data_IF_462870057783
#
_entry.id   IF_462870057783
#
_cell.length_a   1.000
_cell.length_b   1.000
_cell.length_c   1.000
_cell.angle_alpha   90.00
_cell.angle_beta   90.00
_cell.angle_gamma   90.00
#
_symmetry.space_group_name_H-M   'P 1'
#
loop_
_entity.id
_entity.type
_entity.pdbx_description
1 polymer ?
#
# COMPACT_ATOMS: atom_id res chain seq x y z
N UNK A 1 -17.16 -6.55 -40.71
CA UNK A 1 -17.60 -5.95 -39.85
C UNK A 1 -16.69 -6.16 -38.90
N UNK A 2 -15.33 -5.32 -38.97
CA UNK A 2 -14.60 -4.94 -37.74
C UNK A 2 -15.02 -4.82 -36.67
N UNK A 3 -14.90 -5.88 -36.01
CA UNK A 3 -15.16 -5.17 -34.40
C UNK A 3 -14.31 -4.01 -34.70
N UNK A 4 -14.45 -2.67 -33.90
CA UNK A 4 -13.88 -1.86 -33.25
C UNK A 4 -13.91 -2.11 -31.65
N UNK A 5 -12.77 -3.07 -31.91
CA UNK A 5 -11.75 -3.37 -29.86
C UNK A 5 -12.45 -1.93 -29.35
N UNK A 6 -12.86 -1.64 -28.77
CA UNK A 6 -13.35 0.12 -27.76
C UNK A 6 -11.80 0.02 -27.16
N UNK A 7 -10.86 0.22 -27.50
CA UNK A 7 -9.36 0.67 -26.84
C UNK A 7 -10.33 2.10 -25.86
N UNK A 8 -10.51 1.64 -24.66
CA UNK A 8 -10.96 3.29 -23.69
C UNK A 8 -10.15 3.64 -24.18
N UNK A 9 -9.71 5.20 -24.35
CA UNK A 9 -8.79 6.03 -24.25
C UNK A 9 -8.15 6.08 -22.88
N UNK A 10 -6.64 6.20 -22.76
CA UNK A 10 -5.91 6.30 -21.72
C UNK A 10 -5.99 6.84 -20.25
N UNK A 11 -6.74 6.11 -19.67
CA UNK A 11 -6.44 6.57 -18.15
C UNK A 11 -6.47 7.62 -17.12
N UNK A 12 -7.79 8.45 -17.54
CA UNK A 12 -8.14 9.52 -16.61
C UNK A 12 -8.80 8.69 -15.48
N UNK A 13 -9.56 7.99 -15.93
CA UNK A 13 -10.70 6.90 -14.68
C UNK A 13 -9.94 6.59 -13.90
N UNK A 14 -8.39 5.59 -13.71
CA UNK A 14 -7.82 4.94 -12.58
C UNK A 14 -7.26 5.91 -11.91
N UNK A 15 -6.44 6.97 -12.93
CA UNK A 15 -5.80 7.91 -11.98
C UNK A 15 -7.02 8.43 -10.86
N UNK A 16 -8.41 9.19 -11.87
CA UNK A 16 -9.24 9.18 -10.89
C UNK A 16 -9.75 8.40 -9.42
N UNK A 17 -10.03 6.95 -9.55
CA UNK A 17 -10.06 6.07 -8.66
C UNK A 17 -8.76 5.91 -7.51
N UNK A 18 -7.64 6.14 -8.20
CA UNK A 18 -6.59 5.97 -7.18
C UNK A 18 -6.54 7.27 -6.14
N UNK A 19 -7.22 8.57 -6.76
CA UNK A 19 -6.99 9.56 -6.11
C UNK A 19 -8.13 9.74 -5.13
N UNK A 20 -9.56 9.17 -5.58
CA UNK A 20 -10.37 8.93 -5.02
C UNK A 20 -10.12 7.80 -3.43
N UNK A 21 -9.12 6.55 -3.91
CA UNK A 21 -9.13 6.05 -2.65
C UNK A 21 -7.91 6.83 -2.47
N UNK A 22 -7.32 7.59 -2.68
CA UNK A 22 -5.98 8.50 -1.85
C UNK A 22 -6.65 9.44 -0.37
N UNK A 23 -7.47 9.89 -1.05
CA UNK A 23 -8.74 10.92 -0.38
C UNK A 23 -9.33 9.80 1.10
N UNK A 24 -9.95 9.01 0.22
CA UNK A 24 -10.63 7.96 1.53
C UNK A 24 -9.48 7.46 2.89
N UNK A 25 -7.93 7.47 2.53
CA UNK A 25 -7.34 6.85 2.84
C UNK A 25 -6.63 8.21 4.18
N UNK A 26 -6.48 9.07 3.70
CA UNK A 26 -6.26 10.90 4.42
C UNK A 26 -7.05 11.07 4.76
N UNK A 27 -8.80 10.68 4.87
CA UNK A 27 -9.93 11.13 5.66
C UNK A 27 -10.42 10.21 6.59
N UNK A 28 -9.79 8.55 6.77
CA UNK A 28 -9.99 7.89 7.35
C UNK A 28 -10.26 8.02 8.80
N UNK A 29 -11.10 7.64 9.98
CA UNK A 29 -10.80 8.03 11.32
C UNK A 29 -9.50 7.87 12.03
N UNK A 30 -9.10 8.24 12.73
CA UNK A 30 -7.50 7.55 13.25
C UNK A 30 -7.68 8.31 15.01
N UNK A 31 -6.99 7.60 15.44
CA UNK A 31 -6.40 7.48 16.84
C UNK A 31 -5.82 9.26 17.46
N UNK A 32 -7.14 9.82 18.01
CA UNK A 32 -7.01 11.00 18.74
C UNK A 32 -6.78 11.78 17.19
N UNK A 33 -7.31 11.55 16.45
CA UNK A 33 -7.52 12.98 14.97
C UNK A 33 -6.74 12.83 14.56
N UNK A 34 -5.43 12.28 15.12
CA UNK A 34 -3.67 12.58 14.34
C UNK A 34 -2.97 11.39 13.36
N UNK A 35 -3.03 12.19 12.08
CA UNK A 35 -2.77 11.56 11.27
C UNK A 35 -1.08 11.49 10.89
N UNK A 36 -0.53 9.94 10.42
CA UNK A 36 0.60 9.91 10.15
C UNK A 36 1.15 9.32 8.99
N UNK A 37 -0.08 9.11 8.11
CA UNK A 37 0.03 8.63 6.97
C UNK A 37 0.72 9.04 5.92
N UNK A 38 1.64 8.81 4.93
CA UNK A 38 2.17 8.99 3.77
C UNK A 38 1.04 8.48 2.74
N UNK A 39 0.56 9.02 1.71
CA UNK A 39 0.17 8.72 0.40
C UNK A 39 1.12 8.76 -0.59
N UNK A 40 1.15 7.84 -1.80
CA UNK A 40 2.17 8.59 -3.09
C UNK A 40 0.95 7.27 -4.43
N UNK A 41 0.49 7.66 -5.59
CA UNK A 41 -0.12 6.92 -6.22
C UNK A 41 1.24 6.87 -7.25
N UNK A 42 1.33 5.48 -7.78
CA UNK A 42 2.28 5.14 -8.71
C UNK A 42 1.35 4.62 -9.81
N UNK A 43 1.98 5.34 -11.23
CA UNK A 43 1.34 4.62 -12.58
C UNK A 43 2.26 4.82 -13.95
N UNK A 44 1.78 4.05 -14.79
CA UNK A 44 2.92 4.22 -16.34
C UNK A 44 4.60 3.83 -15.73
N UNK A 45 5.53 4.21 -16.07
CA UNK A 45 6.80 3.08 -15.85
C UNK A 45 7.20 2.84 -14.81
N UNK A 46 6.47 3.61 -13.88
CA UNK A 46 6.98 3.73 -12.09
C UNK A 46 6.56 2.49 -11.66
N UNK A 47 4.82 1.76 -12.18
CA UNK A 47 4.77 0.50 -12.37
C UNK A 47 5.82 -0.72 -12.40
N UNK A 48 5.92 -0.52 -14.03
CA UNK A 48 6.87 -1.16 -14.40
C UNK A 48 8.53 -1.31 -13.23
N UNK A 49 9.00 -0.28 -12.99
CA UNK A 49 10.10 -0.23 -11.73
C UNK A 49 9.75 -0.57 -10.69
N UNK A 50 8.60 -0.85 -10.54
CA UNK A 50 8.25 -1.54 -9.05
C UNK A 50 7.97 -2.74 -9.27
N UNK A 51 7.64 -3.51 -10.34
CA UNK A 51 7.02 -4.67 -10.94
C UNK A 51 8.84 -6.08 -10.93
N UNK A 52 9.69 -4.66 -11.54
CA UNK A 52 11.01 -5.21 -11.94
C UNK A 52 11.88 -5.45 -10.45
N UNK A 53 11.91 -4.37 -9.59
CA UNK A 53 12.08 -4.19 -8.21
C UNK A 53 12.36 -5.76 -7.50
N UNK A 54 10.54 -6.00 -7.51
CA UNK A 54 9.72 -6.79 -6.43
C UNK A 54 10.42 -8.13 -7.05
N UNK A 55 10.51 -8.82 -8.39
CA UNK A 55 10.94 -10.05 -8.85
C UNK A 55 12.41 -9.94 -8.00
N UNK A 56 13.16 -9.34 -8.27
CA UNK A 56 14.71 -8.91 -8.52
C UNK A 56 14.69 -9.01 -6.73
N UNK A 57 13.88 -8.48 -5.65
CA UNK A 57 13.83 -8.57 -4.13
C UNK A 57 13.64 -9.89 -3.70
N UNK A 58 12.80 -10.55 -4.69
CA UNK A 58 12.18 -12.12 -4.33
C UNK A 58 12.94 -13.21 -4.16
N UNK A 59 14.19 -13.23 -5.50
CA UNK A 59 14.94 -13.61 -5.85
C UNK A 59 16.31 -13.57 -4.70
N UNK A 60 16.95 -12.30 -4.53
CA UNK A 60 17.78 -12.18 -3.99
C UNK A 60 17.80 -12.45 -2.23
N UNK A 61 16.12 -12.14 -2.05
CA UNK A 61 16.05 -12.77 -0.80
C UNK A 61 15.68 -14.01 -0.30
N UNK A 62 15.26 -14.93 -1.49
CA UNK A 62 15.29 -16.32 -1.36
C UNK A 62 13.33 -16.29 -1.03
N UNK A 63 12.64 -15.11 -1.27
CA UNK A 63 11.09 -15.07 -0.92
C UNK A 63 10.34 -15.34 -2.09
N UNK A 64 9.58 -16.24 -1.84
CA UNK A 64 8.30 -16.92 -2.91
C UNK A 64 7.12 -15.81 -2.68
N UNK A 65 6.53 -15.71 -4.26
CA UNK A 65 5.56 -14.81 -4.74
C UNK A 65 6.07 -13.36 -4.79
N UNK A 66 7.19 -13.01 -4.76
CA UNK A 66 7.25 -11.73 -5.21
C UNK A 66 7.39 -11.06 -6.57
N UNK A 67 7.84 -11.91 -7.41
CA UNK A 67 7.32 -12.70 -8.54
C UNK A 67 6.26 -12.44 -9.49
N UNK A 68 5.55 -13.54 -8.86
CA UNK A 68 4.02 -13.67 -9.31
C UNK A 68 3.45 -11.97 -8.64
N UNK A 69 3.22 -11.34 -7.67
CA UNK A 69 3.18 -10.11 -7.36
C UNK A 69 3.24 -8.78 -7.67
N UNK A 70 4.92 -9.19 -8.61
CA UNK A 70 5.47 -8.66 -9.76
C UNK A 70 4.30 -8.21 -10.93
N UNK A 71 4.77 -8.98 -11.70
CA UNK A 71 3.60 -9.20 -12.35
C UNK A 71 2.33 -8.74 -12.40
N UNK A 72 1.18 -9.07 -11.11
CA UNK A 72 0.36 -8.20 -10.85
C UNK A 72 0.67 -7.15 -10.92
N UNK A 73 1.63 -6.11 -10.53
CA UNK A 73 1.92 -5.09 -10.45
C UNK A 73 2.17 -3.95 -11.80
N UNK A 74 2.71 -5.06 -12.52
CA UNK A 74 2.72 -4.79 -14.28
C UNK A 74 1.40 -4.68 -14.99
N UNK A 75 0.89 -5.23 -14.63
CA UNK A 75 -0.77 -5.39 -15.35
C UNK A 75 -1.51 -4.77 -14.43
N UNK A 76 -1.60 -3.85 -13.38
CA UNK A 76 -2.02 -3.07 -12.83
C UNK A 76 -2.21 -1.71 -13.58
N UNK A 77 -3.36 -0.80 -13.40
CA UNK A 77 -3.73 0.21 -13.96
C UNK A 77 -3.16 1.55 -13.12
N UNK A 78 -2.85 1.61 -12.06
CA UNK A 78 -2.78 2.46 -10.96
C UNK A 78 -1.83 1.29 -9.30
N UNK A 79 -1.31 2.25 -8.81
CA UNK A 79 -0.88 1.41 -7.17
C UNK A 79 -1.19 2.47 -6.65
N UNK A 80 -1.40 2.16 -5.30
CA UNK A 80 -1.78 3.60 -4.17
C UNK A 80 -0.90 3.06 -2.96
N UNK A 81 0.43 3.82 -2.61
CA UNK A 81 1.32 3.24 -1.65
C UNK A 81 0.24 3.93 -0.56
N UNK A 82 0.61 3.75 1.08
CA UNK A 82 0.40 4.23 1.99
C UNK A 82 1.11 3.43 3.26
N UNK A 83 1.85 4.38 3.74
CA UNK A 83 2.84 4.51 4.55
C UNK A 83 2.33 5.00 6.21
N UNK A 84 2.84 4.63 7.22
CA UNK A 84 3.33 5.04 8.48
C UNK A 84 4.37 5.79 8.47
N UNK A 85 4.20 7.19 8.60
CA UNK A 85 5.71 7.68 8.96
C UNK A 85 5.80 8.56 10.20
N UNK A 86 6.55 8.01 11.63
CA UNK A 86 7.22 8.98 12.09
C UNK A 86 6.13 9.30 13.17
N UNK A 87 5.25 8.47 13.39
CA UNK A 87 4.03 8.46 13.96
C UNK A 87 4.23 8.47 15.68
N UNK A 88 3.81 9.65 15.90
CA UNK A 88 3.93 9.47 17.30
C UNK A 88 2.70 8.51 18.32
N UNK A 89 3.33 8.39 19.16
CA UNK A 89 2.90 7.45 20.84
C UNK A 89 1.40 7.73 21.16
N UNK A 90 0.36 6.79 20.91
CA UNK A 90 -0.53 7.61 21.40
C UNK A 90 -0.93 8.32 23.08
N UNK A 91 -0.26 7.91 23.67
CA UNK A 91 0.01 8.33 25.18
C UNK A 91 -1.21 7.53 25.78
N UNK A 92 -1.60 6.85 25.50
CA UNK A 92 -2.26 5.76 26.54
C UNK A 92 -1.85 5.17 27.76
N UNK A 93 -0.57 4.80 27.64
CA UNK A 93 -0.02 3.64 28.60
C UNK A 93 -0.43 2.24 28.60
N UNK A 94 -1.25 1.75 27.27
CA UNK A 94 -2.25 0.79 27.35
C UNK A 94 -1.38 -0.67 27.29
N UNK A 95 -0.15 -1.01 27.08
CA UNK A 95 0.34 -2.29 26.91
C UNK A 95 0.38 -2.58 25.87
N UNK A 96 -0.39 -2.58 24.80
CA UNK A 96 -0.94 -3.13 23.66
C UNK A 96 0.81 -2.97 22.60
N UNK A 97 1.78 -2.29 22.65
CA UNK A 97 3.02 -2.65 21.81
C UNK A 97 3.98 -3.27 22.56
N UNK A 98 3.85 -3.80 23.51
CA UNK A 98 4.78 -4.64 24.49
C UNK A 98 5.29 -3.91 25.47
N UNK A 99 5.47 -2.51 25.17
CA UNK A 99 6.21 -1.94 26.14
C UNK A 99 5.06 -1.37 27.10
N UNK A 100 5.27 -1.31 28.86
CA UNK A 100 4.32 -0.91 29.76
C UNK A 100 4.10 0.62 29.98
N UNK A 101 4.63 1.89 29.44
CA UNK A 101 4.10 2.88 29.27
C UNK A 101 4.58 3.40 27.86
N UNK A 102 4.03 4.32 27.26
CA UNK A 102 4.33 4.78 25.93
C UNK A 102 5.85 5.23 25.67
N UNK A 103 6.42 6.12 26.95
CA UNK A 103 7.20 6.68 27.27
C UNK A 103 8.65 5.17 27.01
N UNK A 104 8.43 3.83 27.41
CA UNK A 104 9.19 3.37 27.51
C UNK A 104 9.39 2.52 26.07
N UNK A 105 8.22 2.74 25.16
CA UNK A 105 8.33 2.29 23.54
C UNK A 105 9.41 2.73 23.02
N UNK A 106 10.64 2.32 22.77
CA UNK A 106 11.59 2.61 21.83
C UNK A 106 11.44 3.50 20.10
N UNK A 107 12.18 4.04 19.70
CA UNK A 107 12.13 4.20 18.79
C UNK A 107 11.99 3.70 17.59
N UNK A 108 11.65 3.63 16.45
CA UNK A 108 11.62 2.45 15.33
C UNK A 108 12.97 2.42 15.17
N UNK A 109 13.46 1.17 14.87
CA UNK A 109 14.81 0.74 13.94
C UNK A 109 14.51 -0.18 12.93
N UNK A 110 15.54 -0.08 11.66
CA UNK A 110 15.47 -1.06 11.26
C UNK A 110 15.24 -2.64 11.14
N UNK A 111 14.05 -3.18 10.87
CA UNK A 111 14.04 -4.64 11.16
C UNK A 111 14.43 -5.05 9.14
N UNK A 112 14.27 -6.71 9.22
CA UNK A 112 14.33 -7.08 7.98
C UNK A 112 13.80 -6.41 6.75
N UNK A 113 12.81 -5.97 6.92
CA UNK A 113 11.29 -5.83 5.94
C UNK A 113 11.01 -3.82 6.53
N UNK A 114 10.61 -4.19 7.48
CA UNK A 114 10.30 -2.85 8.05
C UNK A 114 10.90 -2.26 8.95
N UNK A 115 10.66 -0.48 9.75
CA UNK A 115 11.38 -0.29 10.70
C UNK A 115 10.11 -0.58 11.96
N UNK A 116 10.16 -0.95 13.12
CA UNK A 116 9.80 -1.26 14.52
C UNK A 116 10.84 -1.18 15.80
N UNK A 117 9.92 -0.92 16.76
CA UNK A 117 8.70 -1.13 17.08
C UNK A 117 7.95 0.23 16.78
N UNK A 118 6.17 -0.44 16.21
CA UNK A 118 5.34 0.53 16.55
C UNK A 118 4.83 0.78 17.48
N UNK A 119 3.86 2.43 17.87
CA UNK A 119 3.21 1.97 18.06
C UNK A 119 1.21 1.30 17.76
N UNK A 120 0.65 0.48 18.64
CA UNK A 120 0.04 -0.53 18.13
C UNK A 120 -1.56 -0.01 17.65
N UNK A 121 -1.93 1.28 18.30
CA UNK A 121 -2.81 2.16 17.19
C UNK A 121 -2.50 2.93 16.36
N UNK A 122 -1.47 3.16 16.12
CA UNK A 122 -0.64 3.44 14.71
C UNK A 122 -0.78 2.59 13.68
N UNK A 123 -0.59 1.60 14.14
CA UNK A 123 -0.80 0.24 13.00
C UNK A 123 -1.96 -0.19 12.73
N UNK A 124 -3.37 0.41 13.85
CA UNK A 124 -4.91 0.04 13.46
C UNK A 124 -5.12 1.53 12.41
N UNK A 125 -4.23 2.58 12.55
CA UNK A 125 -4.92 3.84 12.16
C UNK A 125 -3.98 3.21 10.46
N UNK A 126 -2.53 2.81 10.20
CA UNK A 126 -2.42 2.41 8.83
C UNK A 126 -3.98 1.41 8.33
N UNK A 127 -4.12 0.67 9.24
CA UNK A 127 -5.28 -0.38 8.50
C UNK A 127 -6.55 0.39 8.67
N UNK A 128 -6.51 1.32 9.09
CA UNK A 128 -8.05 1.90 9.18
C UNK A 128 -8.24 2.56 7.48
N UNK A 129 -7.06 3.32 6.99
CA UNK A 129 -6.45 3.99 5.53
C UNK A 129 -6.89 2.88 4.70
N UNK A 130 -5.97 1.89 5.24
CA UNK A 130 -5.82 0.99 3.49
C UNK A 130 -7.34 0.46 3.57
N UNK A 131 -7.73 -0.04 4.70
CA UNK A 131 -9.48 -0.35 4.10
C UNK A 131 -10.56 0.38 3.95
N UNK A 132 -10.26 1.64 4.28
CA UNK A 132 -11.20 2.70 3.54
C UNK A 132 -10.61 3.18 2.31
N UNK A 133 -9.21 2.72 1.65
CA UNK A 133 -9.28 3.19 0.41
C UNK A 133 -9.23 1.77 -0.67
N UNK A 134 -9.38 0.74 0.13
CA UNK A 134 -10.23 -1.07 -0.61
C UNK A 134 -11.15 -1.00 -0.65
N UNK A 135 -12.26 -0.33 0.07
CA UNK A 135 -13.80 0.05 0.38
C UNK A 135 -13.77 1.12 -1.06
N UNK A 136 -13.26 2.06 -0.58
CA UNK A 136 -13.07 2.82 -2.00
C UNK A 136 -13.27 2.52 -3.29
N UNK A 137 -11.88 2.05 -3.74
CA UNK A 137 -11.95 0.77 -4.72
C UNK A 137 -13.25 -0.13 -5.55
N UNK A 138 -13.61 -1.35 -4.10
CA UNK A 138 -14.92 -2.05 -4.47
C UNK A 138 -16.18 -1.39 -4.76
N UNK A 139 -16.35 0.15 -4.01
CA UNK A 139 -17.66 0.22 -4.37
C UNK A 139 -17.64 1.40 -5.74
N UNK A 140 -16.45 1.47 -6.21
CA UNK A 140 -15.78 1.49 -8.13
C UNK A 140 -16.32 0.32 -8.38
N UNK A 141 -16.51 -0.32 -7.92
CA UNK A 141 -16.33 -2.03 -8.63
C UNK A 141 -14.52 -2.68 -9.30
N UNK A 142 -14.00 -1.79 -8.65
CA UNK A 142 -12.69 -1.76 -9.26
C UNK A 142 -11.63 -2.87 -8.47
N UNK A 143 -11.26 -3.76 -9.43
CA UNK A 143 -10.66 -5.27 -8.75
C UNK A 143 -9.17 -3.67 -8.18
N UNK A 144 -8.86 -5.06 -6.70
CA UNK A 144 -8.01 -4.69 -5.67
C UNK A 144 -7.66 -5.44 -4.89
N UNK A 145 -6.30 -5.33 -4.43
CA UNK A 145 -5.99 -6.24 -3.30
C UNK A 145 -4.78 -5.26 -2.10
N UNK A 146 -5.07 -5.72 -0.54
CA UNK A 146 -3.90 -4.67 -0.31
C UNK A 146 -2.94 -5.94 -0.13
N UNK A 147 -1.63 -5.14 -0.46
CA UNK A 147 -0.64 -6.29 -0.67
C UNK A 147 1.16 -5.84 0.19
N UNK A 148 1.02 -6.73 1.45
CA UNK A 148 2.43 -6.24 1.83
C UNK A 148 3.44 -6.35 1.15
N UNK A 149 4.04 -7.03 0.23
CA UNK A 149 5.18 -7.20 -0.75
C UNK A 149 5.29 -5.60 -1.70
N UNK A 150 4.39 -5.18 -1.86
CA UNK A 150 4.61 -4.33 -2.45
C UNK A 150 5.12 -3.12 -1.83
N UNK A 151 4.65 -2.83 -0.57
CA UNK A 151 4.76 -2.06 0.39
C UNK A 151 6.77 -2.02 1.24
N UNK A 152 7.06 -3.28 1.09
CA UNK A 152 8.36 -4.21 1.43
C UNK A 152 9.57 -3.24 0.34
N UNK A 153 8.96 -3.95 -0.93
CA UNK A 153 9.77 -3.17 -2.28
C UNK A 153 9.57 -1.41 -2.31
N UNK A 154 8.77 -1.20 -2.18
CA UNK A 154 8.85 0.25 -1.82
C UNK A 154 9.73 1.06 -0.99
N UNK A 155 9.55 0.44 0.33
CA UNK A 155 10.80 1.23 1.41
C UNK A 155 12.02 0.83 0.84
N UNK A 156 12.29 -0.57 0.47
CA UNK A 156 13.88 -1.02 0.29
C UNK A 156 14.65 -0.54 -0.91
N UNK A 157 13.43 0.07 -1.99
CA UNK A 157 14.27 0.97 -2.85
C UNK A 157 14.19 2.80 -2.57
N UNK A 158 13.53 3.04 -1.64
CA UNK A 158 12.93 4.69 -1.27
C UNK A 158 12.10 5.03 -2.33
N UNK A 159 11.26 4.02 -3.15
CA UNK A 159 9.80 4.75 -3.72
C UNK A 159 9.52 5.77 -2.44
N UNK A 160 9.04 5.30 -1.20
CA UNK A 160 8.55 5.80 -0.01
C UNK A 160 9.12 5.89 1.15
N UNK A 161 9.13 6.90 1.81
CA UNK A 161 9.89 7.09 3.18
C UNK A 161 8.77 6.76 4.03
N UNK A 162 8.96 5.57 4.57
CA UNK A 162 7.88 5.33 5.91
C UNK A 162 8.22 3.97 6.51
N UNK A 163 8.26 4.38 7.65
CA UNK A 163 8.39 2.55 8.73
C UNK A 163 7.43 1.61 8.18
N UNK A 164 6.69 1.95 7.95
CA UNK A 164 6.00 0.34 7.35
C UNK A 164 4.88 0.93 6.23
N UNK A 165 5.09 0.70 5.10
CA UNK A 165 4.65 0.31 3.72
C UNK A 165 3.54 -0.50 3.47
N UNK A 166 2.08 -0.40 3.26
CA UNK A 166 1.75 -1.48 2.43
C UNK A 166 0.78 -0.96 0.85
N UNK A 167 0.91 -1.60 0.13
CA UNK A 167 0.45 -1.51 -1.69
C UNK A 167 -0.69 -1.47 -2.18
N UNK A 168 -1.91 -0.53 -3.00
CA UNK A 168 -2.87 -1.53 -3.38
C UNK A 168 -2.84 -1.23 -4.73
N UNK A 169 -2.69 -1.88 -5.61
CA UNK A 169 -2.91 -1.74 -6.93
C UNK A 169 -4.43 -2.20 -7.04
N UNK A 170 -4.37 -1.46 -8.51
CA UNK A 170 -5.74 -1.41 -8.87
C UNK A 170 -5.54 -1.65 -10.50
N UNK A 171 -6.81 -2.90 -10.97
CA UNK A 171 -7.16 -2.39 -12.56
C UNK A 171 -8.66 -2.60 -12.42
N UNK A 172 -8.86 -2.48 -14.12
CA UNK A 172 -10.10 -2.46 -14.62
C UNK A 172 -10.44 -3.59 -15.80
N UNK A 173 -10.35 -4.63 -15.15
CA UNK A 173 -9.77 -5.99 -16.82
C UNK A 173 -11.08 -6.83 -16.62
N UNK A 174 -11.53 -7.70 -17.58
CA UNK A 174 -12.68 -8.42 -17.36
C UNK A 174 -12.49 -9.46 -16.54
N UNK A 175 -11.25 -9.96 -16.01
CA UNK A 175 -11.16 -11.38 -15.21
C UNK A 175 -9.81 -10.27 -14.20
N UNK A 176 -10.50 -10.81 -13.18
CA UNK A 176 -9.45 -10.27 -11.82
C UNK A 176 -8.35 -10.35 -11.77
N UNK A 177 -7.01 -9.96 -12.01
CA UNK A 177 -5.95 -10.21 -12.14
C UNK A 177 -5.24 -10.76 -10.61
N UNK A 178 -5.76 -10.20 -9.54
CA UNK A 178 -5.07 -10.49 -8.31
C UNK A 178 -5.79 -11.98 -7.78
N UNK A 179 -6.46 -12.72 -8.16
CA UNK A 179 -7.26 -13.52 -7.74
C UNK A 179 -7.00 -14.65 -9.21
N UNK A 180 -6.42 -14.49 -9.94
CA UNK A 180 -6.14 -15.77 -11.24
C UNK A 180 -5.23 -16.42 -10.46
N UNK A 181 -5.86 -17.73 -10.16
CA UNK A 181 -4.70 -19.24 -9.22
C UNK A 181 -5.00 -20.03 -10.28
#
# INVERSE_FOLDING_TARGET
MQRRFFIMPEFKAMELVAELMAIAARTAPKAGGKDFIELKILQGDSLEQLAIAMTRYGQEKGKKNFDRDGENVRRSDAVLLVGLKKAAKAGLDCGACGAARCADLEGPHEGPEFAGPICAWRLIDLGIALGSAAKTAGILNVDNRVMYRIGVVARKTGLMDAEVIAGIPISATGKNIYFDR
#
